data_IF_324507606409
#
_entry.id   IF_324507606409
#
_cell.length_a   1.000
_cell.length_b   1.000
_cell.length_c   1.000
_cell.angle_alpha   90.00
_cell.angle_beta   90.00
_cell.angle_gamma   90.00
#
_symmetry.space_group_name_H-M   'P 1'
#
loop_
_entity.id
_entity.type
_entity.pdbx_description
1 polymer ?
#
# COMPACT_ATOMS: atom_id res chain seq x y z
N UNK A 1 28.96 -16.86 11.86
CA UNK A 1 28.40 -15.90 11.98
C UNK A 1 28.17 -15.42 10.31
N UNK A 2 27.25 -14.40 9.49
CA UNK A 2 26.63 -14.36 8.51
C UNK A 2 27.71 -13.26 7.66
N UNK A 3 28.54 -13.11 8.12
CA UNK A 3 29.53 -11.71 8.06
C UNK A 3 28.90 -10.37 7.74
N UNK A 4 27.45 -10.58 8.50
CA UNK A 4 26.84 -9.10 8.34
C UNK A 4 27.02 -7.91 9.31
N UNK A 5 27.36 -6.73 8.08
CA UNK A 5 27.90 -5.20 9.16
C UNK A 5 26.45 -4.75 9.10
N UNK A 6 26.34 -4.54 10.97
CA UNK A 6 24.97 -3.77 11.54
C UNK A 6 25.48 -2.33 11.01
N UNK A 7 24.45 -1.63 11.04
CA UNK A 7 24.57 0.29 10.54
C UNK A 7 23.17 0.39 11.63
N UNK A 8 23.85 1.42 12.31
CA UNK A 8 23.08 1.84 13.76
C UNK A 8 22.81 3.13 12.79
N UNK A 9 21.60 3.75 13.10
CA UNK A 9 21.69 5.40 13.19
C UNK A 9 21.52 5.74 14.73
N UNK A 10 21.99 7.01 14.75
CA UNK A 10 21.98 8.03 15.79
C UNK A 10 20.22 8.14 16.87
N UNK A 11 20.40 7.72 18.31
CA UNK A 11 19.32 8.06 18.58
C UNK A 11 18.62 8.97 18.54
N UNK A 12 17.35 9.18 18.23
CA UNK A 12 16.38 10.84 18.02
C UNK A 12 16.75 11.32 16.80
N UNK A 13 16.99 10.19 15.64
CA UNK A 13 17.35 10.49 14.39
C UNK A 13 16.58 9.93 13.53
N UNK A 14 15.46 10.31 13.52
CA UNK A 14 14.51 8.89 12.25
C UNK A 14 14.72 9.41 10.56
N UNK A 15 14.97 10.64 11.02
CA UNK A 15 15.55 11.41 9.22
C UNK A 15 16.55 10.27 8.37
N UNK A 16 17.39 9.65 9.39
CA UNK A 16 18.47 8.96 8.66
C UNK A 16 18.02 7.69 8.27
N UNK A 17 16.80 7.50 8.41
CA UNK A 17 16.42 6.31 7.48
C UNK A 17 14.93 6.70 7.57
N UNK A 18 14.51 7.16 6.70
CA UNK A 18 13.14 7.90 6.42
C UNK A 18 12.53 6.75 5.72
N UNK A 19 13.28 5.98 4.80
CA UNK A 19 12.39 5.09 3.71
C UNK A 19 11.83 4.07 4.79
N UNK A 20 12.74 3.64 5.95
CA UNK A 20 12.38 1.93 6.52
C UNK A 20 11.24 2.84 7.31
N UNK A 21 11.28 4.25 7.98
CA UNK A 21 10.37 4.71 8.48
C UNK A 21 8.64 4.75 8.06
N UNK A 22 9.08 5.14 6.96
CA UNK A 22 7.69 5.55 6.03
C UNK A 22 7.49 4.24 5.72
N UNK A 23 7.87 2.84 5.81
CA UNK A 23 7.39 1.52 5.41
C UNK A 23 7.07 1.16 6.05
N UNK A 24 7.12 1.41 7.69
CA UNK A 24 6.68 0.94 9.03
C UNK A 24 5.62 1.91 9.25
N UNK A 25 5.83 3.02 9.40
CA UNK A 25 4.26 3.87 8.86
C UNK A 25 3.11 2.92 8.39
N UNK A 26 3.90 2.70 6.86
CA UNK A 26 2.39 2.05 6.24
C UNK A 26 1.88 0.64 6.67
N UNK A 27 2.77 -0.02 7.43
CA UNK A 27 2.83 -1.17 8.21
C UNK A 27 1.53 -0.95 9.04
N UNK A 28 1.75 -0.06 9.77
CA UNK A 28 1.36 0.38 11.09
C UNK A 28 -0.14 0.66 10.96
N UNK A 29 -0.52 1.79 9.69
CA UNK A 29 -1.73 1.73 9.35
C UNK A 29 -2.44 0.79 8.59
N UNK A 30 -1.92 -0.27 7.97
CA UNK A 30 -2.15 -1.28 7.39
C UNK A 30 -2.98 -2.57 8.58
N UNK A 31 -2.44 -2.47 9.71
CA UNK A 31 -2.32 -3.42 10.90
C UNK A 31 -3.51 -2.51 11.11
N UNK A 32 -3.96 -1.11 11.64
CA UNK A 32 -4.91 -0.67 12.21
C UNK A 32 -6.37 -1.03 11.26
N UNK A 33 -6.27 -0.72 10.12
CA UNK A 33 -7.15 -1.08 9.27
C UNK A 33 -7.74 -2.44 9.32
N UNK A 34 -7.07 -3.66 9.30
CA UNK A 34 -7.10 -4.80 9.51
C UNK A 34 -7.79 -5.11 10.80
N UNK A 35 -7.23 -4.77 11.79
CA UNK A 35 -7.59 -4.96 13.29
C UNK A 35 -8.68 -4.40 13.75
N UNK A 36 -10.15 -4.39 13.13
CA UNK A 36 -11.45 -4.04 13.32
C UNK A 36 -11.63 -4.82 14.97
N UNK A 37 -11.16 -6.52 15.53
CA UNK A 37 -11.68 -6.98 16.68
C UNK A 37 -11.09 -6.53 18.01
N UNK A 38 -11.23 -6.07 18.94
CA UNK A 38 -10.69 -6.14 20.37
C UNK A 38 -10.03 -7.36 20.98
N UNK A 39 -10.40 -8.20 20.40
CA UNK A 39 -9.48 -9.37 21.01
C UNK A 39 -8.55 -10.09 20.62
N UNK A 40 -7.90 -9.27 19.14
CA UNK A 40 -6.92 -9.75 18.27
C UNK A 40 -6.45 -10.87 18.21
N UNK A 41 -7.73 -12.02 18.17
CA UNK A 41 -7.06 -13.29 18.07
C UNK A 41 -6.99 -14.11 17.14
N UNK A 42 -7.45 -13.73 15.76
CA UNK A 42 -7.35 -13.46 14.30
C UNK A 42 -6.04 -12.98 13.69
N UNK A 43 -5.31 -12.35 14.05
CA UNK A 43 -3.76 -12.09 14.31
C UNK A 43 -3.19 -12.18 13.19
N UNK A 44 -2.75 -13.88 13.67
CA UNK A 44 -1.85 -14.74 12.92
C UNK A 44 -2.96 -15.03 11.56
N UNK A 45 -4.04 -15.09 11.28
CA UNK A 45 -4.46 -15.73 10.43
C UNK A 45 -4.81 -14.35 9.05
N UNK A 46 -4.86 -13.15 9.71
CA UNK A 46 -4.89 -11.68 9.07
C UNK A 46 -3.10 -11.66 8.54
N UNK A 47 -2.04 -11.98 9.27
CA UNK A 47 -0.68 -11.65 9.36
C UNK A 47 -0.62 -11.55 7.94
N UNK A 48 -0.41 -13.40 7.42
CA UNK A 48 -0.13 -13.93 5.74
C UNK A 48 -1.08 -12.78 4.87
N UNK A 49 -1.97 -12.18 5.32
CA UNK A 49 -3.06 -12.16 4.20
C UNK A 49 -2.64 -10.19 3.84
N UNK A 50 -2.11 -9.88 5.09
CA UNK A 50 -1.47 -8.58 4.94
C UNK A 50 -0.16 -8.34 4.73
N UNK A 51 0.61 -9.72 5.06
CA UNK A 51 1.95 -9.42 3.93
C UNK A 51 1.55 -9.47 2.47
N UNK A 52 1.11 -10.22 2.30
CA UNK A 52 0.52 -10.14 0.73
C UNK A 52 0.05 -8.98 0.11
N UNK A 53 -1.05 -8.23 0.77
CA UNK A 53 -1.83 -6.81 0.61
C UNK A 53 -0.27 -5.44 0.91
N UNK A 54 0.65 -5.44 1.55
CA UNK A 54 1.74 -4.79 1.58
C UNK A 54 2.58 -5.15 0.21
N UNK A 55 3.04 -6.36 -0.18
CA UNK A 55 4.15 -6.43 -0.63
C UNK A 55 3.39 -6.61 -2.61
N UNK A 56 2.32 -6.55 -2.54
CA UNK A 56 1.88 -6.47 -3.40
C UNK A 56 0.73 -5.04 -4.56
N UNK A 57 0.77 -4.54 -3.06
CA UNK A 57 0.35 -2.66 -3.37
C UNK A 57 0.98 -2.02 -3.73
N UNK A 58 0.94 -1.28 -4.46
CA UNK A 58 1.75 0.00 -5.21
C UNK A 58 2.06 0.84 -4.00
N UNK A 59 4.04 0.48 -3.90
CA UNK A 59 4.20 1.78 -3.63
C UNK A 59 5.08 3.22 -4.48
N UNK A 60 3.89 4.15 -3.94
CA UNK A 60 3.97 5.54 -4.78
C UNK A 60 5.36 5.91 -4.44
N UNK A 61 6.58 5.22 -3.84
CA UNK A 61 8.12 5.66 -3.84
C UNK A 61 8.79 5.49 -4.99
N UNK A 62 8.21 4.30 -4.94
CA UNK A 62 9.15 3.26 -5.53
C UNK A 62 8.73 2.91 -7.01
N UNK A 63 7.44 3.13 -7.32
CA UNK A 63 6.86 3.30 -8.22
C UNK A 63 6.40 1.93 -8.97
N UNK A 64 6.12 1.31 -8.51
CA UNK A 64 5.87 -0.52 -8.48
C UNK A 64 5.58 -0.72 -7.48
N UNK A 65 4.85 -2.21 -7.53
CA UNK A 65 5.02 -3.20 -6.39
C UNK A 65 6.52 -3.82 -5.66
N UNK A 66 6.53 -3.71 -4.17
CA UNK A 66 8.00 -4.14 -3.34
C UNK A 66 8.09 -6.01 -3.98
N UNK A 67 6.88 -6.75 -4.42
CA UNK A 67 7.02 -8.14 -4.90
C UNK A 67 7.98 -8.09 -6.24
N UNK A 68 7.06 -6.88 -7.34
CA UNK A 68 7.78 -7.02 -8.90
C UNK A 68 9.60 -6.34 -8.24
N UNK A 69 9.92 -5.51 -7.84
CA UNK A 69 11.22 -5.57 -7.50
C UNK A 69 11.79 -6.18 -7.12
N UNK A 70 11.44 -6.84 -6.25
CA UNK A 70 12.21 -8.09 -5.58
C UNK A 70 12.37 -9.03 -6.46
N UNK A 71 11.48 -9.50 -7.25
CA UNK A 71 11.28 -10.59 -7.74
C UNK A 71 11.47 -10.66 -9.48
N UNK A 72 11.28 -9.16 -10.14
CA UNK A 72 10.82 -9.03 -11.40
C UNK A 72 10.10 -9.95 -12.41
N UNK A 73 8.51 -10.43 -11.63
CA UNK A 73 7.68 -10.89 -12.37
C UNK A 73 6.17 -10.19 -11.07
N UNK A 74 5.75 -10.20 -11.27
CA UNK A 74 3.85 -9.66 -11.04
C UNK A 74 3.37 -11.19 -10.30
N UNK A 75 3.16 -10.85 -9.04
CA UNK A 75 2.61 -12.27 -8.28
C UNK A 75 1.22 -12.53 -8.78
N UNK A 76 1.29 -13.85 -9.09
CA UNK A 76 0.05 -14.61 -9.24
C UNK A 76 -0.99 -14.10 -8.42
N UNK A 77 -2.26 -13.82 -9.31
CA UNK A 77 -3.87 -14.19 -8.53
C UNK A 77 -3.93 -15.90 -8.06
N UNK A 78 -4.48 -15.63 -7.35
CA UNK A 78 -5.00 -17.26 -6.58
C UNK A 78 -5.38 -17.93 -7.76
N UNK A 79 -6.22 -17.24 -8.55
CA UNK A 79 -7.11 -17.40 -9.98
C UNK A 79 -5.89 -17.99 -11.05
N UNK A 80 -4.62 -17.06 -11.00
CA UNK A 80 -3.82 -17.72 -11.75
C UNK A 80 -2.72 -18.73 -11.41
N UNK A 81 -2.67 -18.74 -9.76
CA UNK A 81 -2.42 -20.05 -9.43
C UNK A 81 -2.67 -21.00 -10.05
N UNK A 82 -4.43 -21.13 -9.98
CA UNK A 82 -4.97 -22.37 -9.84
C UNK A 82 -4.94 -22.71 -11.69
N UNK A 83 -4.74 -21.63 -12.48
CA UNK A 83 -4.97 -21.82 -13.80
C UNK A 83 -3.60 -22.29 -14.33
N UNK A 84 -2.44 -22.28 -13.73
CA UNK A 84 -1.27 -22.77 -14.15
C UNK A 84 -0.36 -21.81 -14.90
N UNK A 85 0.51 -22.35 -15.70
CA UNK A 85 1.61 -21.01 -16.28
C UNK A 85 0.36 -20.06 -17.25
N UNK A 86 0.86 -18.94 -16.53
CA UNK A 86 -0.04 -17.91 -17.77
C UNK A 86 0.11 -17.94 -19.11
N UNK A 87 -0.79 -18.14 -19.35
CA UNK A 87 -0.72 -18.51 -21.52
C UNK A 87 0.33 -17.69 -22.24
N UNK A 88 1.26 -18.35 -23.07
CA UNK A 88 2.02 -17.69 -23.71
C UNK A 88 1.71 -16.89 -24.06
N UNK A 89 2.38 -15.62 -23.74
CA UNK A 89 2.03 -14.04 -24.17
C UNK A 89 1.60 -13.11 -23.25
N UNK A 90 1.60 -13.93 -21.75
CA UNK A 90 1.17 -12.91 -21.03
C UNK A 90 2.29 -11.50 -20.64
N UNK A 91 1.98 -10.36 -21.65
CA UNK A 91 2.65 -9.30 -21.62
C UNK A 91 3.01 -8.89 -20.28
N UNK A 92 3.92 -8.79 -19.89
CA UNK A 92 4.36 -7.77 -18.52
C UNK A 92 3.83 -6.50 -18.16
N UNK A 93 4.46 -6.11 -19.66
CA UNK A 93 4.19 -4.59 -20.00
C UNK A 93 2.73 -4.36 -19.84
N UNK A 94 1.55 -5.29 -20.39
CA UNK A 94 0.67 -4.83 -20.14
C UNK A 94 -0.52 -4.70 -18.88
N UNK A 95 0.17 -5.92 -17.90
CA UNK A 95 0.08 -5.66 -16.83
C UNK A 95 0.56 -4.70 -15.93
N UNK A 96 1.30 -4.20 -16.05
CA UNK A 96 2.40 -3.10 -15.22
C UNK A 96 1.11 -1.42 -16.42
N UNK A 97 0.10 -1.36 -17.40
CA UNK A 97 0.03 -1.05 -17.59
C UNK A 97 -1.36 -0.70 -16.92
N UNK A 98 -2.27 -1.39 -16.71
CA UNK A 98 -3.46 -2.29 -16.31
C UNK A 98 -3.32 -1.84 -14.81
N UNK A 99 -1.70 -1.64 -14.00
CA UNK A 99 -1.88 -1.31 -12.80
C UNK A 99 -1.88 0.38 -12.67
N UNK A 100 -1.31 0.49 -13.55
CA UNK A 100 -1.19 2.20 -13.46
C UNK A 100 -2.47 2.88 -13.49
N UNK A 101 -3.13 2.18 -14.85
CA UNK A 101 -4.32 2.45 -15.33
C UNK A 101 -5.68 2.50 -14.11
N UNK A 102 -5.38 1.52 -13.04
CA UNK A 102 -6.17 1.40 -12.28
C UNK A 102 -5.81 2.54 -10.70
N UNK A 103 -4.24 2.59 -10.56
CA UNK A 103 -4.00 3.43 -9.95
C UNK A 103 -4.45 4.95 -10.09
N UNK A 104 -4.47 5.19 -11.47
CA UNK A 104 -5.32 6.75 -12.02
C UNK A 104 -6.68 7.00 -11.48
N UNK A 105 -7.07 5.59 -11.39
CA UNK A 105 -8.29 5.85 -11.21
C UNK A 105 -8.62 6.31 -9.82
N UNK A 106 -8.18 5.10 -8.68
CA UNK A 106 -7.86 5.37 -7.26
C UNK A 106 -7.54 6.95 -7.11
N UNK A 107 -6.46 7.64 -7.93
CA UNK A 107 -5.89 8.96 -7.47
C UNK A 107 -7.06 9.96 -7.19
N UNK A 108 -7.67 9.84 -8.85
CA UNK A 108 -8.91 10.60 -9.14
C UNK A 108 -10.26 10.54 -8.02
N UNK A 109 -10.25 9.22 -7.93
CA UNK A 109 -11.71 9.14 -7.00
C UNK A 109 -11.16 10.01 -5.46
N UNK A 110 -10.11 9.59 -5.19
CA UNK A 110 -9.36 10.56 -3.74
C UNK A 110 -9.29 11.87 -3.83
N UNK A 111 -8.83 12.82 -5.28
CA UNK A 111 -8.90 14.11 -5.47
C UNK A 111 -10.33 14.31 -5.47
N UNK A 112 -11.40 13.72 -6.06
CA UNK A 112 -12.75 14.40 -5.96
C UNK A 112 -13.58 13.62 -4.55
N UNK A 113 -13.13 13.26 -3.97
CA UNK A 113 -13.63 12.65 -2.50
C UNK A 113 -12.92 13.70 -1.60
N UNK A 114 -11.90 14.48 -1.28
CA UNK A 114 -11.58 15.63 -0.79
C UNK A 114 -12.05 17.14 -1.18
N UNK A 115 -12.27 17.07 -2.63
CA UNK A 115 -12.89 18.11 -3.08
C UNK A 115 -14.71 18.11 -2.55
N UNK A 116 -15.00 17.37 -2.63
CA UNK A 116 -16.70 17.70 -1.72
C UNK A 116 -16.39 17.20 -0.32
N UNK A 117 -15.54 17.05 0.06
CA UNK A 117 -15.16 17.48 1.94
C UNK A 117 -14.83 18.15 2.16
N UNK A 118 -14.22 19.07 1.38
CA UNK A 118 -13.91 21.15 1.46
C UNK A 118 -15.28 21.98 0.55
N UNK A 119 -16.45 21.37 0.04
CA UNK A 119 -17.05 22.04 -0.49
C UNK A 119 -18.36 21.91 0.68
N UNK A 120 -18.58 20.64 1.34
CA UNK A 120 -19.40 20.43 2.32
C UNK A 120 -18.49 20.97 3.69
N UNK A 121 -17.47 21.39 4.21
CA UNK A 121 -16.78 22.41 5.04
C UNK A 121 -17.29 23.72 4.84
N UNK A 122 -17.16 24.21 3.69
CA UNK A 122 -17.56 25.93 3.52
C UNK A 122 -18.78 25.72 3.68
N UNK A 123 -19.95 25.48 3.37
CA UNK A 123 -21.27 24.94 3.16
C UNK A 123 -21.10 25.37 4.56
N UNK A 124 -21.04 24.07 5.69
CA UNK A 124 -21.21 24.27 6.82
C UNK A 124 -20.49 25.38 8.06
N UNK A 125 -19.32 25.79 7.23
CA UNK A 125 -18.61 27.57 7.84
C UNK A 125 -19.47 28.55 7.70
N UNK A 126 -20.31 28.82 6.41
CA UNK A 126 -21.45 29.71 5.86
C UNK A 126 -22.47 29.63 6.83
N UNK A 127 -23.37 28.60 7.13
CA UNK A 127 -24.38 28.10 8.27
C UNK A 127 -24.03 28.65 9.24
N UNK A 128 -22.94 28.76 9.87
CA UNK A 128 -22.69 28.84 11.18
C UNK A 128 -21.99 30.23 11.35
N UNK A 129 -22.17 31.40 10.20
CA UNK A 129 -21.48 32.74 10.29
C UNK A 129 -22.92 33.60 9.92
N UNK A 130 -24.32 33.00 9.86
CA UNK A 130 -25.64 33.23 9.46
C UNK A 130 -26.45 33.74 11.05
N UNK A 131 -25.82 33.32 12.04
CA UNK A 131 -26.18 33.22 13.49
C UNK A 131 -25.98 34.50 14.24
#
# INVERSE_FOLDING_TARGET
>A
MLGSRQRATLAYRPQANGQQERSVLTVIRAIRAYVSESDQSDLDDQAEKLMCALNTSFDATRLDTPFYLVHGWDPQSTVSAMLGSPPSGFDQKVAYERRRKVQRQHEYAQAWAKDLQAEAKSKRSEAQTQI
#
